data_IF_385298777968
#
_entry.id   IF_385298777968
#
_cell.length_a   1.000
_cell.length_b   1.000
_cell.length_c   1.000
_cell.angle_alpha   90.00
_cell.angle_beta   90.00
_cell.angle_gamma   90.00
#
_symmetry.space_group_name_H-M   'P 1'
#
loop_
_entity.id
_entity.type
_entity.pdbx_description
1 polymer ?
#
# COMPACT_ATOMS: atom_id res chain seq x y z
N UNK A 1 26.95 13.69 -2.35
CA UNK A 1 27.10 12.12 -2.74
C UNK A 1 26.42 12.01 -4.06
N UNK A 2 26.29 10.65 -4.41
CA UNK A 2 25.44 10.53 -5.75
C UNK A 2 24.60 10.12 -5.31
N UNK A 3 23.45 10.69 -6.76
CA UNK A 3 22.18 10.03 -6.66
C UNK A 3 21.95 8.94 -6.48
N UNK A 4 20.87 7.85 -5.54
CA UNK A 4 20.57 6.51 -5.61
C UNK A 4 20.28 6.09 -6.96
N UNK A 5 20.97 5.22 -7.45
CA UNK A 5 20.81 4.84 -9.08
C UNK A 5 18.92 4.15 -9.41
N UNK A 6 18.49 4.66 -10.63
CA UNK A 6 17.59 4.67 -11.24
C UNK A 6 16.68 2.89 -10.73
N UNK A 7 15.76 2.71 -10.32
CA UNK A 7 15.22 1.15 -10.15
C UNK A 7 13.79 1.41 -11.37
N UNK A 8 14.24 -0.03 -12.04
CA UNK A 8 13.44 0.08 -13.30
C UNK A 8 12.68 -1.64 -12.92
N UNK A 9 11.55 -1.80 -13.33
CA UNK A 9 10.73 -2.43 -13.23
C UNK A 9 9.83 -3.12 -13.89
N UNK A 10 9.51 -3.89 -14.96
CA UNK A 10 8.59 -4.78 -15.54
C UNK A 10 6.88 -4.67 -14.69
N UNK A 11 6.12 -3.80 -14.54
CA UNK A 11 5.18 -3.43 -13.48
C UNK A 11 3.99 -5.00 -14.03
N UNK A 12 4.26 -5.71 -12.97
CA UNK A 12 2.83 -6.68 -13.04
C UNK A 12 1.64 -6.42 -11.93
N UNK A 13 0.23 -6.53 -12.74
CA UNK A 13 -0.54 -6.62 -11.87
C UNK A 13 -1.17 -7.99 -10.81
N UNK A 14 -1.07 -7.85 -10.15
CA UNK A 14 -1.23 -8.91 -8.99
C UNK A 14 -2.46 -9.03 -8.69
N UNK A 15 -3.23 -7.92 -9.20
CA UNK A 15 -4.56 -7.89 -8.57
C UNK A 15 -5.82 -8.44 -9.72
N UNK A 16 -5.37 -9.41 -10.99
CA UNK A 16 -5.96 -9.58 -12.06
C UNK A 16 -7.25 -10.20 -11.89
N UNK A 17 -7.40 -10.79 -10.24
CA UNK A 17 -8.20 -11.98 -9.90
C UNK A 17 -9.21 -11.61 -8.79
N UNK A 18 -8.75 -10.37 -8.22
CA UNK A 18 -9.51 -9.43 -7.48
C UNK A 18 -11.08 -9.22 -7.42
N UNK A 19 -11.58 -8.75 -5.89
CA UNK A 19 -13.09 -8.54 -5.79
C UNK A 19 -13.00 -7.21 -6.50
N UNK A 20 -11.75 -6.23 -6.70
CA UNK A 20 -12.22 -5.18 -7.33
C UNK A 20 -11.97 -4.84 -8.97
N UNK A 21 -12.84 -5.00 -9.33
CA UNK A 21 -12.82 -5.12 -10.46
C UNK A 21 -11.70 -3.97 -11.66
N UNK A 22 -11.32 -2.77 -11.14
CA UNK A 22 -10.66 -1.82 -11.95
C UNK A 22 -9.36 -2.79 -12.36
N UNK A 23 -8.89 -3.60 -11.79
CA UNK A 23 -7.65 -4.33 -11.97
C UNK A 23 -8.10 -5.29 -13.44
N UNK A 24 -9.26 -5.33 -14.16
CA UNK A 24 -9.87 -5.91 -15.27
C UNK A 24 -9.82 -5.15 -16.59
N UNK A 25 -8.98 -5.36 -17.22
CA UNK A 25 -8.64 -4.41 -18.66
C UNK A 25 -10.39 -4.22 -19.22
N UNK A 26 -11.54 -5.19 -19.06
CA UNK A 26 -12.41 -4.74 -19.68
C UNK A 26 -13.11 -3.16 -18.71
N UNK A 27 -12.99 -3.52 -17.73
CA UNK A 27 -13.58 -2.87 -16.62
C UNK A 27 -12.85 -1.39 -16.51
N UNK A 28 -11.57 -1.99 -16.65
CA UNK A 28 -10.70 -0.28 -16.34
C UNK A 28 -11.36 0.22 -17.65
N UNK A 29 -11.15 -0.11 -18.67
CA UNK A 29 -11.59 0.69 -19.64
C UNK A 29 -13.11 1.34 -19.97
N UNK A 30 -13.80 0.90 -19.54
CA UNK A 30 -15.61 1.77 -19.06
C UNK A 30 -14.91 2.31 -17.99
N UNK A 31 -13.99 2.86 -17.04
CA UNK A 31 -13.64 3.81 -16.12
C UNK A 31 -12.50 4.74 -17.12
N UNK A 32 -12.87 4.87 -18.58
CA UNK A 32 -11.93 5.39 -18.74
C UNK A 32 -9.84 5.69 -18.99
N UNK A 33 -9.72 4.29 -18.18
CA UNK A 33 -8.49 3.64 -18.20
C UNK A 33 -7.64 3.29 -19.90
N UNK A 34 -6.93 3.20 -19.90
CA UNK A 34 -5.97 2.47 -21.32
C UNK A 34 -5.93 1.01 -21.01
N UNK A 35 -5.71 0.14 -19.98
CA UNK A 35 -6.32 -0.94 -19.74
C UNK A 35 -6.38 -1.35 -18.06
N UNK A 36 -5.51 -2.59 -17.74
CA UNK A 36 -5.53 -2.64 -16.29
C UNK A 36 -4.65 -2.40 -15.18
N UNK A 37 -4.97 -1.52 -14.38
CA UNK A 37 -4.52 -0.84 -13.68
C UNK A 37 -3.39 -1.65 -12.38
N UNK A 38 -1.92 -1.69 -12.37
CA UNK A 38 -1.25 -1.98 -10.77
C UNK A 38 -1.63 -1.38 -10.01
N UNK A 39 -1.69 -2.39 -8.48
CA UNK A 39 -2.51 -2.02 -7.28
C UNK A 39 -1.45 -0.92 -6.91
N UNK A 40 -1.58 0.42 -6.36
CA UNK A 40 -0.79 0.92 -5.94
C UNK A 40 -0.15 0.42 -4.48
N UNK A 41 -0.62 -0.42 -4.13
CA UNK A 41 0.30 -0.93 -3.04
C UNK A 41 1.67 -1.92 -3.70
N UNK A 42 1.59 -2.11 -4.79
CA UNK A 42 2.53 -2.44 -5.61
C UNK A 42 3.43 -1.69 -6.17
N UNK A 43 2.93 -0.04 -6.52
CA UNK A 43 3.80 1.32 -6.98
C UNK A 43 4.25 1.59 -5.62
N UNK A 44 3.72 1.06 -4.75
CA UNK A 44 4.54 1.23 -3.14
C UNK A 44 5.36 0.31 -3.22
N UNK A 45 5.45 -0.58 -3.45
CA UNK A 45 6.67 -1.66 -2.82
C UNK A 45 7.68 -1.10 -4.33
N UNK A 46 7.43 -1.06 -5.28
CA UNK A 46 8.56 -0.37 -6.20
C UNK A 46 9.30 0.85 -5.91
N UNK A 47 8.51 1.80 -4.90
CA UNK A 47 9.03 3.10 -4.10
C UNK A 47 10.07 2.22 -3.59
N UNK A 48 9.17 1.27 -2.53
CA UNK A 48 10.52 1.00 -1.20
C UNK A 48 11.61 0.25 -1.44
N UNK A 49 12.02 0.14 -2.44
CA UNK A 49 13.08 -0.54 -2.60
C UNK A 49 14.06 0.53 -2.82
N UNK A 50 14.10 1.71 -3.04
CA UNK A 50 15.21 2.58 -2.97
C UNK A 50 15.83 3.31 -1.54
N UNK A 51 14.53 3.30 -0.78
CA UNK A 51 15.17 3.73 0.89
C UNK A 51 15.34 1.93 1.08
N UNK A 52 15.23 0.84 1.16
CA UNK A 52 15.98 -0.45 1.34
C UNK A 52 17.34 -0.36 0.63
N UNK A 53 17.52 0.26 -0.91
CA UNK A 53 18.79 0.13 -0.68
C UNK A 53 19.93 1.03 -0.25
N UNK A 54 19.34 2.16 -0.11
CA UNK A 54 20.00 3.18 0.81
C UNK A 54 20.22 2.98 2.21
N UNK A 55 19.16 2.27 2.68
CA UNK A 55 19.44 2.39 4.57
C UNK A 55 19.36 1.28 5.35
N UNK A 56 18.93 -0.18 4.18
CA UNK A 56 18.50 -1.27 4.57
C UNK A 56 17.58 -1.71 5.60
N UNK A 57 17.78 -2.93 6.77
CA UNK A 57 17.30 -3.35 7.60
C UNK A 57 16.67 -2.03 8.69
N UNK A 58 17.96 -0.89 8.27
CA UNK A 58 17.38 0.14 9.59
C UNK A 58 15.92 0.59 9.01
N UNK A 59 15.99 0.87 7.34
CA UNK A 59 15.32 1.88 7.22
C UNK A 59 13.53 1.20 7.43
N UNK A 60 13.75 -0.69 7.41
CA UNK A 60 12.69 -1.77 7.32
C UNK A 60 12.23 -1.40 8.98
N UNK A 61 13.02 -1.01 9.84
CA UNK A 61 12.99 -1.29 11.57
C UNK A 61 12.09 0.15 12.19
N UNK A 62 12.47 1.30 11.46
CA UNK A 62 12.31 2.59 11.74
C UNK A 62 12.14 3.70 10.65
N UNK A 63 12.29 3.41 9.65
CA UNK A 63 12.17 4.54 8.54
C UNK A 63 10.57 5.07 7.95
N UNK A 64 10.21 6.13 7.43
CA UNK A 64 9.17 6.37 7.27
C UNK A 64 9.32 6.91 5.37
N UNK A 65 7.96 6.48 4.78
CA UNK A 65 7.68 6.95 3.71
C UNK A 65 6.11 7.70 3.18
N UNK A 66 6.29 9.09 2.80
CA UNK A 66 5.09 9.54 2.39
C UNK A 66 4.90 9.02 1.14
N UNK A 67 3.45 8.35 -0.01
CA UNK A 67 3.67 8.61 -0.76
C UNK A 67 2.32 9.18 -1.71
N UNK A 68 2.11 9.84 -2.92
CA UNK A 68 0.78 9.90 -3.27
C UNK A 68 0.96 8.48 -4.90
N UNK A 69 -0.30 8.09 -5.60
CA UNK A 69 -0.35 7.83 -6.64
C UNK A 69 -1.43 8.98 -7.44
N UNK A 70 -0.63 9.11 -8.64
CA UNK A 70 -1.13 10.22 -9.65
C UNK A 70 -1.77 10.15 -11.01
N UNK A 71 -1.73 8.98 -11.70
CA UNK A 71 -1.82 8.62 -12.50
C UNK A 71 -1.55 7.02 -12.42
N UNK A 72 -2.11 6.48 -13.41
CA UNK A 72 -2.12 4.87 -13.10
C UNK A 72 -0.95 4.51 -14.01
N UNK A 73 -0.18 3.03 -13.32
CA UNK A 73 0.77 2.49 -13.75
C UNK A 73 0.46 0.89 -14.06
N UNK A 74 0.92 0.81 -15.88
CA UNK A 74 -0.04 -0.13 -16.27
C UNK A 74 0.50 -1.59 -16.23
N UNK A 75 -0.25 -2.78 -16.17
CA UNK A 75 0.16 -4.30 -16.83
C UNK A 75 0.94 -4.06 -18.00
N UNK A 76 2.61 -4.90 -17.78
CA UNK A 76 3.56 -4.93 -18.24
C UNK A 76 4.22 -3.50 -19.14
N UNK A 77 4.01 -2.56 -18.07
CA UNK A 77 4.56 -1.22 -18.54
C UNK A 77 5.63 -1.26 -18.05
N UNK A 78 6.93 -0.40 -18.48
CA UNK A 78 7.98 -0.02 -17.31
C UNK A 78 7.71 0.80 -16.16
N UNK A 79 8.27 0.84 -14.89
CA UNK A 79 7.94 1.41 -14.13
C UNK A 79 9.27 1.96 -13.89
N UNK A 80 9.88 2.80 -13.54
CA UNK A 80 10.93 3.83 -12.96
C UNK A 80 10.97 4.67 -12.15
N UNK A 81 11.43 4.03 -10.95
CA UNK A 81 11.72 4.76 -9.32
C UNK A 81 12.94 5.73 -9.75
N UNK A 82 12.90 6.87 -9.41
CA UNK A 82 14.19 7.55 -9.14
C UNK A 82 14.04 8.29 -8.19
N UNK A 83 15.36 8.41 -7.27
CA UNK A 83 15.26 9.37 -6.05
C UNK A 83 16.03 10.51 -6.51
N UNK A 84 16.19 11.98 -5.79
CA UNK A 84 16.65 12.37 -5.65
C UNK A 84 16.92 13.33 -3.92
N UNK A 85 18.17 13.03 -3.70
CA UNK A 85 18.43 13.29 -1.66
C UNK A 85 18.63 14.70 -1.65
N UNK A 86 17.76 15.26 -0.56
CA UNK A 86 17.91 16.47 -0.05
C UNK A 86 17.25 16.83 1.25
N UNK A 87 18.10 17.22 1.81
CA UNK A 87 17.78 17.52 3.18
C UNK A 87 17.46 15.69 3.94
N UNK A 88 18.55 15.18 3.55
CA UNK A 88 18.74 13.75 4.44
C UNK A 88 17.39 12.85 4.61
N UNK A 89 16.59 13.40 3.10
CA UNK A 89 15.42 12.37 2.53
C UNK A 89 15.36 12.36 1.19
N UNK A 90 15.23 11.34 0.91
CA UNK A 90 14.84 10.87 -0.48
C UNK A 90 13.75 11.18 -0.93
N UNK A 91 13.76 12.12 -2.19
CA UNK A 91 12.39 12.62 -3.40
C UNK A 91 12.00 11.18 -3.76
N UNK A 92 11.02 10.56 -3.97
CA UNK A 92 10.66 9.59 -5.00
C UNK A 92 9.82 10.48 -6.40
N UNK A 93 10.39 9.85 -7.22
CA UNK A 93 9.60 9.34 -8.43
C UNK A 93 9.63 8.29 -9.22
N UNK A 94 7.96 7.69 -9.45
CA UNK A 94 7.87 6.52 -10.76
C UNK A 94 7.09 7.84 -11.87
N UNK A 95 7.77 6.98 -12.46
CA UNK A 95 7.59 7.27 -14.37
C UNK A 95 7.37 6.25 -15.11
N UNK A 96 5.86 5.98 -16.03
CA UNK A 96 5.92 5.16 -16.22
C UNK A 96 5.76 5.42 -18.25
N UNK A 97 6.45 5.06 -19.25
CA UNK A 97 6.91 6.05 -20.45
C UNK A 97 6.57 7.89 -20.17
N UNK A 98 5.72 8.40 -20.82
CA UNK A 98 6.12 9.79 -20.01
C UNK A 98 5.26 10.63 -18.84
N UNK A 99 4.69 9.35 -18.96
CA UNK A 99 3.76 10.23 -17.17
C UNK A 99 4.54 9.85 -15.81
N UNK A 100 4.03 10.65 -15.43
CA UNK A 100 4.37 10.78 -13.54
C UNK A 100 3.25 10.04 -13.06
N UNK A 101 3.97 8.69 -12.16
CA UNK A 101 2.44 7.90 -12.04
C UNK A 101 2.36 8.12 -10.80
N UNK A 102 3.71 8.47 -9.51
CA UNK A 102 3.70 8.89 -8.28
C UNK A 102 4.58 9.41 -7.76
N UNK A 103 4.68 10.08 -6.31
CA UNK A 103 5.24 10.84 -6.25
C UNK A 103 5.32 10.37 -4.48
N UNK A 104 6.79 10.73 -3.90
CA UNK A 104 7.10 10.20 -2.13
C UNK A 104 8.38 11.03 -2.00
N UNK A 105 8.31 10.81 -0.24
CA UNK A 105 9.57 11.18 0.25
C UNK A 105 9.89 10.19 1.51
N UNK A 106 10.90 9.55 1.56
CA UNK A 106 11.46 8.59 1.99
C UNK A 106 12.49 8.89 3.10
N UNK A 107 12.58 8.93 4.40
CA UNK A 107 13.45 9.39 5.58
C UNK A 107 13.76 8.78 6.28
N UNK A 108 14.53 8.93 7.27
CA UNK A 108 14.99 8.21 8.61
C UNK A 108 14.44 9.29 9.72
N UNK A 109 13.26 9.02 11.01
CA UNK A 109 12.92 9.89 11.45
C UNK A 109 13.80 10.30 12.66
N UNK A 110 13.79 11.53 13.10
CA UNK A 110 14.97 11.54 14.35
C UNK A 110 14.45 11.47 15.50
N UNK A 111 13.23 11.30 15.81
CA UNK A 111 12.26 11.02 16.67
C UNK A 111 11.68 9.84 16.58
N UNK A 112 12.51 8.73 17.69
CA UNK A 112 12.24 7.51 18.14
C UNK A 112 10.74 7.52 18.87
N UNK A 113 9.81 7.73 18.36
CA UNK A 113 8.55 7.63 18.75
C UNK A 113 8.42 6.16 19.01
N UNK A 114 8.00 5.76 20.15
CA UNK A 114 7.65 4.01 19.97
C UNK A 114 6.17 3.70 19.50
N UNK A 115 6.27 2.66 18.76
CA UNK A 115 4.95 1.87 18.50
C UNK A 115 4.01 2.39 19.37
N UNK A 116 2.70 2.92 18.60
CA UNK A 116 1.26 2.94 19.37
C UNK A 116 1.15 1.79 19.77
N UNK A 117 0.86 2.09 20.85
CA UNK A 117 0.37 0.36 21.75
C UNK A 117 -0.73 -0.02 21.04
N UNK A 118 -0.69 -1.93 20.53
CA UNK A 118 -1.77 -2.32 19.84
C UNK A 118 -3.18 -2.15 20.54
N UNK A 119 -3.27 -2.10 21.95
CA UNK A 119 -4.60 -1.92 23.08
C UNK A 119 -5.07 -0.23 22.46
N UNK A 120 -3.98 0.71 21.93
CA UNK A 120 -4.66 1.99 21.84
C UNK A 120 -6.07 1.87 20.69
N UNK A 121 -6.03 0.86 19.67
CA UNK A 121 -7.10 0.63 18.77
C UNK A 121 -8.00 -0.74 18.94
N UNK A 122 -9.19 -0.96 19.02
CA UNK A 122 -10.40 -1.57 18.94
C UNK A 122 -9.10 -2.73 17.86
N UNK A 123 -9.70 -3.94 18.08
CA UNK A 123 -9.49 -4.98 17.32
C UNK A 123 -11.33 -4.83 16.54
N UNK A 124 -11.06 -4.96 14.94
CA UNK A 124 -11.72 -5.10 14.21
C UNK A 124 -12.32 -6.89 13.79
N UNK A 125 -13.73 -7.31 13.78
CA UNK A 125 -13.37 -8.63 13.03
C UNK A 125 -14.04 -8.73 12.12
N UNK A 126 -13.79 -8.78 11.10
CA UNK A 126 -14.48 -9.11 9.59
C UNK A 126 -16.51 -9.44 9.97
N UNK A 127 -17.17 -8.72 9.50
CA UNK A 127 -18.11 -9.21 9.82
C UNK A 127 -18.58 -10.77 8.65
N UNK A 128 -19.58 -11.89 9.08
CA UNK A 128 -19.76 -12.85 8.53
C UNK A 128 -20.39 -12.24 7.08
N UNK A 129 -21.33 -11.54 6.85
CA UNK A 129 -21.69 -10.83 5.81
C UNK A 129 -21.38 -8.94 5.29
N UNK A 130 -20.73 -8.87 4.39
CA UNK A 130 -20.31 -7.99 4.32
C UNK A 130 -21.32 -6.68 3.73
N UNK A 131 -21.86 -5.45 4.41
CA UNK A 131 -22.51 -4.85 4.09
C UNK A 131 -22.07 -4.04 2.88
N UNK A 132 -22.85 -3.47 1.83
CA UNK A 132 -22.32 -2.71 1.12
C UNK A 132 -21.48 -1.60 1.50
N UNK A 133 -20.24 -0.66 0.78
CA UNK A 133 -19.78 0.03 0.85
C UNK A 133 -21.13 1.90 0.99
N UNK A 134 -21.08 2.68 2.21
CA UNK A 134 -22.07 3.64 2.59
C UNK A 134 -21.21 4.78 3.71
N UNK A 135 -21.75 5.34 4.10
CA UNK A 135 -21.65 6.51 4.55
C UNK A 135 -21.46 5.51 6.20
N UNK A 136 -22.59 4.91 6.38
CA UNK A 136 -22.69 3.97 7.94
C UNK A 136 -21.66 3.42 7.86
N UNK A 137 -21.59 2.22 6.47
CA UNK A 137 -20.79 1.27 7.14
C UNK A 137 -19.06 1.37 6.61
N UNK A 138 -18.71 2.76 6.35
CA UNK A 138 -17.39 3.06 6.46
C UNK A 138 -17.47 4.86 7.58
N UNK A 139 -18.42 4.06 8.55
CA UNK A 139 -18.20 5.73 9.54
C UNK A 139 -17.23 5.53 9.69
N UNK A 140 -16.50 7.36 10.38
CA UNK A 140 -15.34 7.52 10.81
C UNK A 140 -15.47 7.27 12.63
N UNK A 141 -14.49 6.49 13.10
CA UNK A 141 -14.20 5.39 14.09
C UNK A 141 -14.00 4.17 14.29
N UNK A 142 -15.21 3.62 12.87
CA UNK A 142 -15.28 2.07 12.92
C UNK A 142 -13.83 1.84 12.66
N UNK A 143 -13.72 0.30 13.26
CA UNK A 143 -12.31 -0.46 13.52
C UNK A 143 -12.89 -1.25 12.16
N UNK A 144 -11.79 -1.20 11.58
CA UNK A 144 -11.75 -3.19 10.41
C UNK A 144 -10.86 -3.63 10.43
N UNK A 145 -11.20 -4.73 10.94
CA UNK A 145 -10.23 -6.02 11.09
C UNK A 145 -9.83 -6.64 9.48
N UNK A 146 -9.18 -7.90 10.42
CA UNK A 146 -8.87 -8.89 9.05
C UNK A 146 -8.32 -10.16 10.09
N UNK A 147 -8.99 -10.81 9.17
CA UNK A 147 -8.45 -12.82 9.94
C UNK A 147 -7.05 -12.77 10.03
N UNK A 148 -6.38 -13.03 10.99
CA UNK A 148 -4.85 -12.98 10.83
C UNK A 148 -4.16 -14.05 10.16
N UNK A 149 -3.58 -13.46 9.61
CA UNK A 149 -2.59 -13.48 8.70
C UNK A 149 -0.97 -14.41 9.04
N UNK A 150 -0.87 -15.18 8.78
CA UNK A 150 0.87 -15.04 8.74
C UNK A 150 1.35 -15.51 7.33
N UNK A 151 2.47 -14.31 6.72
CA UNK A 151 3.02 -14.77 5.30
C UNK A 151 4.14 -16.07 5.66
N UNK A 152 3.77 -17.00 5.02
CA UNK A 152 4.94 -18.25 5.18
C UNK A 152 5.86 -17.60 4.05
N UNK A 153 6.47 -18.84 3.84
CA UNK A 153 8.00 -18.92 2.95
C UNK A 153 7.41 -18.82 1.51
N UNK A 154 6.14 -19.08 1.11
CA UNK A 154 5.82 -19.51 -0.28
C UNK A 154 5.23 -18.34 -0.46
N UNK A 155 4.28 -18.10 -0.10
CA UNK A 155 3.39 -16.28 -0.61
C UNK A 155 4.60 -15.36 0.00
N UNK A 156 5.90 -15.31 0.90
CA UNK A 156 6.48 -14.24 0.65
C UNK A 156 7.80 -14.20 -0.80
N UNK A 157 7.92 -15.53 -1.06
CA UNK A 157 8.38 -15.87 -2.65
C UNK A 157 7.53 -15.08 -3.44
N UNK A 158 7.00 -15.72 -3.53
CA UNK A 158 5.44 -15.46 -4.66
C UNK A 158 5.50 -14.03 -4.92
N UNK A 159 5.42 -13.35 -3.74
CA UNK A 159 5.11 -11.90 -3.57
C UNK A 159 6.40 -10.77 -4.04
N UNK A 160 7.82 -11.35 -3.78
CA UNK A 160 9.08 -11.30 -4.20
C UNK A 160 8.92 -10.70 -5.89
N UNK A 161 8.64 -12.42 -6.30
CA UNK A 161 8.29 -12.63 -7.85
C UNK A 161 7.63 -11.97 -8.89
N UNK A 162 6.39 -11.55 -8.50
CA UNK A 162 5.39 -10.45 -8.29
C UNK A 162 6.01 -9.05 -8.81
N UNK A 163 6.54 -8.74 -7.81
CA UNK A 163 6.98 -6.97 -7.68
C UNK A 163 8.03 -7.06 -8.13
N UNK A 164 9.12 -8.27 -8.54
CA UNK A 164 10.14 -8.27 -9.37
C UNK A 164 11.56 -7.65 -8.20
N UNK A 165 11.31 -7.46 -7.35
CA UNK A 165 12.26 -7.29 -6.03
C UNK A 165 13.93 -7.97 -5.65
N UNK A 166 14.47 -7.21 -6.24
CA UNK A 166 15.89 -7.91 -6.35
C UNK A 166 16.49 -7.40 -5.39
N UNK A 167 16.44 -6.65 -4.45
CA UNK A 167 16.94 -6.68 -2.75
C UNK A 167 17.10 -7.85 -1.95
N UNK A 168 18.33 -8.27 -2.23
CA UNK A 168 18.56 -9.71 -1.68
C UNK A 168 18.05 -9.94 0.04
N UNK A 169 18.17 -8.16 0.72
CA UNK A 169 18.04 -8.53 2.52
C UNK A 169 16.11 -9.24 2.63
N UNK A 170 15.61 -9.38 1.47
CA UNK A 170 14.10 -9.99 2.03
C UNK A 170 14.56 -11.57 2.11
N UNK A 171 15.30 -12.20 1.08
CA UNK A 171 15.49 -13.58 1.31
C UNK A 171 16.56 -14.14 1.82
N UNK A 172 17.69 -13.25 2.17
CA UNK A 172 18.59 -13.78 2.95
C UNK A 172 18.40 -13.40 4.49
N UNK A 173 17.70 -12.13 4.84
CA UNK A 173 17.19 -12.01 6.14
C UNK A 173 16.06 -12.33 6.86
N UNK A 174 14.71 -13.39 5.74
CA UNK A 174 13.73 -13.13 5.99
C UNK A 174 12.75 -12.30 6.57
N UNK A 175 12.97 -11.30 5.77
CA UNK A 175 12.09 -10.16 6.11
C UNK A 175 11.23 -10.06 5.48
N UNK A 176 9.65 -9.50 5.44
CA UNK A 176 8.47 -9.45 4.94
C UNK A 176 8.59 -8.16 4.18
N UNK A 177 8.12 -7.98 2.90
CA UNK A 177 8.10 -6.76 1.83
C UNK A 177 6.92 -5.69 2.80
N UNK A 178 7.83 -4.64 3.26
CA UNK A 178 6.55 -3.58 3.04
C UNK A 178 5.46 -3.08 2.54
N UNK A 179 5.33 -3.54 1.17
CA UNK A 179 4.49 -3.41 -0.15
C UNK A 179 3.81 -4.45 0.58
N UNK A 180 4.53 -6.11 0.67
CA UNK A 180 3.36 -7.15 1.50
C UNK A 180 2.62 -6.54 2.37
N UNK A 181 3.02 -6.04 3.32
CA UNK A 181 2.56 -5.35 4.46
C UNK A 181 1.59 -4.06 4.38
N UNK A 182 1.84 -3.63 3.47
CA UNK A 182 0.83 -2.57 2.98
C UNK A 182 -0.90 -3.26 2.28
N UNK A 183 -0.32 -4.31 2.03
CA UNK A 183 -1.80 -5.02 1.49
C UNK A 183 -2.89 -5.53 2.63
N UNK A 184 -2.14 -5.34 3.83
CA UNK A 184 -3.16 -5.65 4.68
C UNK A 184 -4.40 -5.05 4.89
N UNK A 185 -4.16 -3.70 4.38
CA UNK A 185 -4.54 -2.28 4.52
C UNK A 185 -6.37 -2.62 3.43
N UNK A 186 -5.42 -3.45 2.31
CA UNK A 186 -6.75 -3.22 1.07
C UNK A 186 -7.63 -4.82 1.49
N UNK A 187 -6.99 -5.46 2.19
CA UNK A 187 -7.07 -6.81 2.59
C UNK A 187 -8.64 -6.40 3.93
N UNK A 188 -7.72 -5.08 4.80
CA UNK A 188 -9.07 -4.45 6.09
C UNK A 188 -10.52 -4.57 4.93
N UNK A 189 -10.11 -3.65 4.15
CA UNK A 189 -11.58 -3.08 3.72
C UNK A 189 -12.64 -4.04 2.59
N UNK A 190 -11.75 -4.86 1.69
CA UNK A 190 -12.32 -6.18 1.55
C UNK A 190 -12.84 -7.14 1.98
N UNK A 191 -12.54 -7.17 3.18
CA UNK A 191 -12.97 -8.30 4.23
C UNK A 191 -14.19 -7.56 5.04
N UNK A 192 -14.39 -6.46 5.08
CA UNK A 192 -15.29 -5.39 5.75
C UNK A 192 -16.86 -5.21 4.99
N UNK A 193 -16.20 -5.00 4.07
CA UNK A 193 -17.58 -3.82 2.90
C UNK A 193 -17.30 -4.65 1.42
N UNK A 194 -18.48 -4.80 0.72
CA UNK A 194 -18.22 -4.77 -0.60
C UNK A 194 -18.24 -3.64 -0.92
N UNK A 195 -17.08 -3.12 -1.60
CA UNK A 195 -16.67 -1.98 -2.54
C UNK A 195 -16.95 -2.11 -3.84
N UNK A 196 -17.50 -1.15 -4.68
CA UNK A 196 -17.29 -1.11 -6.33
C UNK A 196 -16.31 -0.84 -6.67
N UNK A 197 -15.65 -0.49 -7.78
CA UNK A 197 -14.14 -0.07 -8.16
C UNK A 197 -13.59 1.33 -7.55
N UNK A 198 -12.21 0.62 -6.84
CA UNK A 198 -11.63 1.77 -6.14
C UNK A 198 -10.25 1.34 -6.56
N UNK A 199 -9.58 2.69 -6.11
CA UNK A 199 -7.84 3.46 -6.76
C UNK A 199 -7.65 3.97 -5.33
N UNK A 200 -6.15 3.07 -5.14
CA UNK A 200 -5.66 3.35 -3.73
C UNK A 200 -4.80 5.19 -4.03
N UNK A 201 -5.03 6.11 -3.19
CA UNK A 201 -4.26 7.57 -4.12
C UNK A 201 -3.10 7.85 -3.36
N UNK A 202 -2.67 7.17 -2.17
CA UNK A 202 -1.80 7.57 -1.15
C UNK A 202 -1.50 6.69 0.17
N UNK A 203 -0.64 6.90 0.36
CA UNK A 203 -0.05 6.26 1.83
C UNK A 203 1.14 7.35 2.47
N UNK A 204 0.84 7.12 3.80
CA UNK A 204 2.15 7.53 4.72
C UNK A 204 2.28 5.89 5.28
N UNK A 205 3.73 5.46 5.59
CA UNK A 205 3.69 4.30 5.95
C UNK A 205 4.67 4.49 7.10
N UNK A 206 4.85 4.81 8.33
CA UNK A 206 6.37 4.61 9.36
C UNK A 206 6.51 3.25 9.94
N UNK A 207 7.86 2.93 9.99
CA UNK A 207 8.11 1.49 10.67
C UNK A 207 8.40 1.60 11.77
N UNK A 208 8.20 0.70 12.83
CA UNK A 208 8.49 1.05 14.16
C UNK A 208 9.28 -1.06 14.35
N UNK A 209 9.29 -1.60 13.48
CA UNK A 209 9.93 -2.72 13.37
C UNK A 209 9.67 -4.02 12.35
N UNK A 210 10.53 -4.00 11.77
CA UNK A 210 10.95 -5.18 10.89
C UNK A 210 9.55 -6.56 11.26
N UNK A 211 8.93 -6.91 9.80
CA UNK A 211 8.28 -8.31 10.22
C UNK A 211 8.88 -9.37 9.45
N UNK A 212 8.60 -10.60 10.21
CA UNK A 212 9.51 -11.59 9.42
C UNK A 212 8.32 -12.46 9.15
N UNK A 213 9.07 -13.35 8.22
CA UNK A 213 8.26 -14.46 7.26
C UNK A 213 8.07 -15.53 8.44
N UNK A 214 7.48 -16.08 8.40
CA UNK A 214 6.76 -17.30 9.57
C UNK A 214 5.45 -16.15 11.17
N UNK A 215 5.53 -14.56 10.90
CA UNK A 215 5.44 -14.46 12.12
C UNK A 215 3.51 -14.32 11.50
N UNK A 216 2.92 -14.25 12.76
CA UNK A 216 1.28 -13.94 12.61
C UNK A 216 1.17 -12.48 12.64
N UNK A 217 0.36 -11.82 12.23
CA UNK A 217 -0.11 -10.44 11.41
C UNK A 217 -1.36 -10.65 12.16
N UNK A 218 -1.41 -9.74 13.03
CA UNK A 218 -2.76 -9.14 13.25
C UNK A 218 -2.93 -7.69 13.11
N UNK A 219 -3.76 -7.18 11.87
CA UNK A 219 -4.09 -5.94 11.50
C UNK A 219 -4.96 -4.77 12.85
N UNK A 220 -4.86 -3.85 13.33
CA UNK A 220 -5.93 -3.05 13.88
C UNK A 220 -6.25 -1.76 13.06
N UNK A 221 -7.22 -1.07 12.66
CA UNK A 221 -7.43 -0.21 11.91
C UNK A 221 -8.51 0.19 12.12
N UNK A 222 -8.88 1.69 11.70
CA UNK A 222 -9.88 2.62 12.22
C UNK A 222 -10.03 3.62 10.83
N UNK A 223 -11.20 3.59 10.52
CA UNK A 223 -11.53 4.76 9.89
C UNK A 223 -11.84 6.57 10.37
N UNK A 224 -10.50 7.12 9.55
CA UNK A 224 -10.47 8.29 10.47
C UNK A 224 -11.76 9.51 9.31
N UNK A 225 -12.07 9.26 8.48
CA UNK A 225 -12.53 10.45 7.37
C UNK A 225 -13.20 9.14 6.33
N UNK A 226 -14.32 9.49 6.12
CA UNK A 226 -15.17 8.95 4.94
C UNK A 226 -16.03 10.15 4.21
N UNK A 227 -15.73 11.04 3.22
CA UNK A 227 -15.77 12.03 2.64
C UNK A 227 -16.23 11.67 1.28
N UNK A 228 -18.01 11.95 0.99
CA UNK A 228 -18.22 12.06 -0.56
C UNK A 228 -17.90 13.52 -1.51
N UNK A 229 -16.85 13.55 -2.22
CA UNK A 229 -16.72 14.73 -2.79
C UNK A 229 -17.51 15.01 -3.93
N UNK A 230 -17.59 16.20 -4.57
CA UNK A 230 -18.45 16.34 -5.23
C UNK A 230 -18.79 15.48 -6.41
N UNK A 231 -19.78 14.70 -7.09
CA UNK A 231 -19.33 13.87 -7.80
C UNK A 231 -19.58 12.20 -6.86
N UNK A 232 -19.95 11.52 -7.76
CA UNK A 232 -20.50 10.01 -7.57
C UNK A 232 -18.78 9.15 -6.61
N UNK A 233 -17.60 10.19 -6.50
CA UNK A 233 -16.69 10.17 -5.87
C UNK A 233 -16.49 10.35 -4.11
N UNK A 234 -16.12 8.51 -3.42
CA UNK A 234 -16.01 8.92 -2.34
C UNK A 234 -14.32 9.10 -1.68
N UNK A 235 -14.09 9.46 -0.93
CA UNK A 235 -12.50 9.16 -0.44
C UNK A 235 -12.42 8.42 1.30
N UNK A 236 -11.82 7.76 1.43
CA UNK A 236 -12.26 7.14 3.02
C UNK A 236 -10.66 6.94 3.25
N UNK A 237 -10.27 7.34 4.26
CA UNK A 237 -9.07 7.15 4.85
C UNK A 237 -9.15 6.33 6.11
N UNK A 238 -8.39 5.42 6.49
CA UNK A 238 -8.07 4.56 6.65
C UNK A 238 -6.65 4.65 7.46
N UNK A 239 -6.66 4.77 9.16
CA UNK A 239 -5.27 4.66 9.98
C UNK A 239 -5.45 2.82 10.15
N UNK A 240 -4.22 2.59 10.28
CA UNK A 240 -3.96 0.98 10.44
C UNK A 240 -2.37 0.94 10.53
N UNK A 241 -3.23 0.12 11.76
CA UNK A 241 -1.80 -0.22 12.97
C UNK A 241 -1.51 -1.73 13.11
N UNK A 242 -0.18 -1.96 12.91
CA UNK A 242 0.13 -3.41 13.35
C UNK A 242 1.36 -2.81 14.62
N UNK A 243 0.85 -4.46 14.77
CA UNK A 243 2.36 -4.68 15.53
C UNK A 243 3.81 -3.59 15.47
N UNK A 244 4.11 -3.63 14.24
CA UNK A 244 5.66 -3.37 13.40
C UNK A 244 5.31 -1.83 13.13
N UNK A 245 4.20 -1.75 12.31
CA UNK A 245 4.05 -0.92 11.41
C UNK A 245 2.82 0.59 11.59
N UNK A 246 3.02 1.60 11.63
CA UNK A 246 2.23 2.91 11.21
C UNK A 246 1.48 2.71 10.30
N UNK A 247 0.34 2.92 9.80
CA UNK A 247 -0.03 2.93 8.00
C UNK A 247 -1.32 4.28 7.67
N UNK A 248 -1.30 5.41 7.65
CA UNK A 248 -2.67 5.96 7.06
C UNK A 248 -2.61 5.90 5.36
N UNK A 249 -3.20 5.10 5.09
CA UNK A 249 -3.96 4.84 3.63
C UNK A 249 -5.05 5.56 3.30
N UNK A 250 -5.32 6.30 1.74
CA UNK A 250 -5.74 6.60 1.18
C UNK A 250 -6.46 6.02 0.14
N UNK A 251 -7.80 5.99 -0.40
CA UNK A 251 -8.27 5.48 -1.08
C UNK A 251 -9.49 6.36 -2.06
N UNK A 252 -10.07 6.26 -2.98
CA UNK A 252 -10.81 7.11 -3.91
C UNK A 252 -11.73 5.83 -4.37
N UNK A 253 -13.04 5.81 -4.08
CA UNK A 253 -13.86 5.07 -5.14
C UNK A 253 -14.42 5.44 -6.28
N UNK A 254 -14.92 4.81 -7.09
CA UNK A 254 -15.59 4.90 -8.34
C UNK A 254 -16.80 5.23 -8.30
N UNK A 255 -17.46 6.59 -8.87
CA UNK A 255 -19.15 6.10 -8.96
C UNK A 255 -19.77 5.24 -9.30
N UNK A 256 -20.49 5.32 -7.96
CA UNK A 256 -21.30 3.78 -8.10
C UNK A 256 -22.56 4.28 -8.86
N UNK A 257 -22.60 3.92 -10.13
CA UNK A 257 -23.70 3.75 -10.93
C UNK A 257 -25.04 3.59 -10.27
N UNK A 258 -25.60 4.25 -10.05
CA UNK A 258 -27.57 3.76 -9.63
C UNK A 258 -27.82 2.70 -10.86
#
# INVERSE_FOLDING_TARGET
MSAPAAYEVIAFNTASSSDNKIHEDLVARQFGFRGALVPGVEVYAYMAHVPVARWGRAWLESGQIDCRFLKPVYDGAVARVTATEENDELVLCVESGRERCATGRAFMPSDRRLAPGINTLLAGTPPATRPKASETSLAPGLALGITPLTIDRAMHSDYLDEVRETDPIYRTEGLAHPGQILRLANIALVQNVLLGPWIHVGSKVRNHAAAHVGQQLALRSKITSNVISKGPVSYTHLDVYKRQTLTNVQWSGAPQTS
#
